data_IF_632708109553
#
_entry.id   IF_632708109553
#
_cell.length_a   1.000
_cell.length_b   1.000
_cell.length_c   1.000
_cell.angle_alpha   90.00
_cell.angle_beta   90.00
_cell.angle_gamma   90.00
#
_symmetry.space_group_name_H-M   'P 1'
#
loop_
_entity.id
_entity.type
_entity.pdbx_description
1 polymer ?
#
# COMPACT_ATOMS: atom_id res chain seq x y z
N UNK A 1 18.39 15.23 4.64
CA UNK A 1 18.88 14.33 3.56
C UNK A 1 20.15 14.63 3.69
N UNK A 2 20.64 13.09 3.43
CA UNK A 2 22.19 12.68 3.53
C UNK A 2 22.71 12.56 1.92
N UNK A 3 23.61 13.44 2.02
CA UNK A 3 23.91 14.09 0.30
C UNK A 3 25.46 12.88 -0.26
N UNK A 4 25.67 12.31 -1.12
CA UNK A 4 26.93 12.03 -1.27
C UNK A 4 27.36 12.72 -2.45
N UNK A 5 28.99 13.13 -2.56
CA UNK A 5 29.54 13.99 -3.30
C UNK A 5 29.69 13.91 -5.09
N UNK A 6 28.81 12.73 -5.10
CA UNK A 6 28.63 12.73 -6.78
C UNK A 6 27.21 12.40 -6.86
N UNK A 7 26.21 13.41 -6.04
CA UNK A 7 25.01 14.01 -6.59
C UNK A 7 25.29 15.06 -6.45
N UNK A 8 24.66 15.76 -7.93
CA UNK A 8 24.58 16.91 -8.54
C UNK A 8 23.53 17.96 -7.83
N UNK A 9 24.06 18.78 -7.66
CA UNK A 9 22.63 20.36 -7.48
C UNK A 9 21.57 19.91 -8.29
N UNK A 10 21.66 19.67 -9.66
CA UNK A 10 20.31 19.84 -10.75
C UNK A 10 19.60 18.25 -10.31
N UNK A 11 19.92 16.97 -9.67
CA UNK A 11 19.31 16.17 -9.35
C UNK A 11 18.86 16.15 -8.08
N UNK A 12 18.97 16.97 -6.76
CA UNK A 12 18.93 17.23 -5.48
C UNK A 12 17.22 18.27 -5.96
N UNK A 13 17.68 19.15 -6.73
CA UNK A 13 16.92 19.91 -6.94
C UNK A 13 15.63 19.46 -7.97
N UNK A 14 15.96 18.35 -8.34
CA UNK A 14 14.55 17.34 -9.37
C UNK A 14 13.71 17.07 -8.54
N UNK A 15 14.82 16.14 -7.22
CA UNK A 15 13.94 15.67 -6.02
C UNK A 15 12.84 16.71 -5.26
N UNK A 16 13.73 17.83 -5.12
CA UNK A 16 12.96 19.11 -4.08
C UNK A 16 11.92 19.45 -5.10
N UNK A 17 11.96 19.55 -6.14
CA UNK A 17 10.77 19.93 -6.91
C UNK A 17 9.30 18.86 -6.96
N UNK A 18 9.95 17.58 -7.02
CA UNK A 18 8.67 16.11 -6.74
C UNK A 18 8.15 16.43 -5.37
N UNK A 19 8.80 17.17 -4.10
CA UNK A 19 8.70 16.53 -3.11
C UNK A 19 7.42 17.62 -2.78
N UNK A 20 8.06 18.97 -3.26
CA UNK A 20 6.71 20.61 -3.60
C UNK A 20 5.76 20.09 -4.26
N UNK A 21 5.89 19.55 -5.39
CA UNK A 21 4.95 19.12 -5.99
C UNK A 21 3.87 18.27 -5.20
N UNK A 22 4.55 17.14 -4.48
CA UNK A 22 3.42 16.16 -3.94
C UNK A 22 2.73 16.50 -3.38
N UNK A 23 3.77 17.87 -2.15
CA UNK A 23 3.24 18.65 -0.73
C UNK A 23 1.79 19.47 -1.20
N UNK A 24 2.05 20.18 -2.60
CA UNK A 24 1.14 20.80 -3.01
C UNK A 24 -0.02 20.16 -3.32
N UNK A 25 -0.24 19.08 -4.33
CA UNK A 25 -1.38 18.53 -4.85
C UNK A 25 -2.08 17.55 -3.03
N UNK A 26 -1.37 17.28 -2.37
CA UNK A 26 -1.62 16.60 -0.96
C UNK A 26 -2.28 17.36 0.31
N UNK A 27 -2.00 19.28 -0.18
CA UNK A 27 -2.19 20.29 0.82
C UNK A 27 -1.38 20.04 2.04
N UNK A 28 -0.12 19.50 2.31
CA UNK A 28 0.42 19.64 3.26
C UNK A 28 1.83 20.65 3.27
N UNK A 29 2.20 20.69 4.27
CA UNK A 29 3.62 21.85 3.90
C UNK A 29 4.65 21.08 4.39
N UNK A 30 6.07 21.52 3.99
CA UNK A 30 7.37 21.38 3.85
C UNK A 30 7.53 22.29 5.30
N UNK A 31 7.57 22.07 6.12
CA UNK A 31 8.05 23.25 7.14
C UNK A 31 9.57 23.10 7.74
N UNK A 32 10.33 22.38 7.57
CA UNK A 32 11.59 21.96 7.35
C UNK A 32 12.35 20.83 7.36
N UNK A 33 13.77 20.92 7.86
CA UNK A 33 14.25 19.25 7.28
C UNK A 33 16.18 19.75 7.66
N UNK A 34 16.74 18.81 7.52
CA UNK A 34 18.11 19.02 7.95
C UNK A 34 19.09 18.35 6.81
N UNK A 35 20.22 18.88 6.21
CA UNK A 35 21.28 18.43 5.30
C UNK A 35 22.13 17.97 5.79
N UNK A 36 22.57 16.71 5.50
CA UNK A 36 24.03 16.08 5.88
C UNK A 36 24.79 15.58 4.80
N UNK A 37 25.84 15.54 5.21
CA UNK A 37 27.08 14.90 3.93
C UNK A 37 26.60 13.08 4.21
N UNK A 38 26.45 12.53 3.19
CA UNK A 38 27.00 10.86 3.26
C UNK A 38 28.24 10.67 2.71
N UNK A 39 28.65 9.42 2.88
CA UNK A 39 30.13 8.74 2.00
C UNK A 39 29.78 9.08 0.57
N UNK A 40 28.97 7.75 0.49
CA UNK A 40 28.75 7.51 -0.74
C UNK A 40 26.60 7.09 -1.26
N UNK A 41 25.65 6.98 -0.63
CA UNK A 41 24.29 6.89 -0.50
C UNK A 41 23.68 8.23 -0.97
N UNK A 42 22.61 8.38 -1.35
CA UNK A 42 21.53 9.70 -0.92
C UNK A 42 20.76 8.50 -0.41
N UNK A 43 20.55 9.39 1.18
CA UNK A 43 19.83 9.13 2.14
C UNK A 43 18.68 10.08 2.28
N UNK A 44 17.30 9.66 2.09
CA UNK A 44 16.14 10.48 1.70
C UNK A 44 15.32 10.17 3.59
N UNK A 45 15.07 10.67 4.87
CA UNK A 45 14.44 10.62 5.89
C UNK A 45 13.29 11.70 5.71
N UNK A 46 11.96 11.41 6.24
CA UNK A 46 11.00 12.13 5.84
C UNK A 46 9.55 11.96 7.16
N UNK A 47 9.93 12.73 8.12
CA UNK A 47 8.99 13.05 9.29
C UNK A 47 7.88 13.85 8.34
N UNK A 48 6.76 12.57 8.93
CA UNK A 48 5.18 13.31 8.71
C UNK A 48 4.55 13.92 9.62
N UNK A 49 3.95 15.17 9.93
CA UNK A 49 2.48 15.15 10.93
C UNK A 49 1.71 15.24 10.98
N UNK A 50 0.63 14.67 11.30
CA UNK A 50 -0.94 14.55 11.15
C UNK A 50 -1.90 15.29 12.30
N UNK A 51 -3.01 15.86 12.03
CA UNK A 51 -3.94 16.06 13.26
C UNK A 51 -5.39 15.23 12.45
N UNK A 52 -5.89 14.52 13.53
CA UNK A 52 -6.97 13.69 13.48
C UNK A 52 -7.79 14.59 14.78
N UNK A 53 -9.47 14.81 13.60
CA UNK A 53 -10.82 15.41 14.91
C UNK A 53 -11.17 14.19 15.55
N UNK A 54 -11.22 13.30 14.87
CA UNK A 54 -11.89 12.23 15.57
C UNK A 54 -10.30 10.42 16.19
N UNK A 55 -10.98 9.33 16.55
CA UNK A 55 -9.83 8.79 16.91
C UNK A 55 -9.09 7.78 15.69
N UNK A 56 -7.87 7.62 16.04
CA UNK A 56 -7.37 7.17 15.06
C UNK A 56 -7.83 5.44 14.57
N UNK A 57 -7.47 5.14 13.33
CA UNK A 57 -7.46 3.60 12.89
C UNK A 57 -6.37 3.38 13.60
N UNK A 58 -6.55 2.05 14.50
CA UNK A 58 -5.35 1.44 15.18
C UNK A 58 -5.49 -0.12 14.64
N UNK A 59 -4.63 -0.78 14.49
CA UNK A 59 -4.57 -2.36 13.75
C UNK A 59 -4.86 -3.19 15.39
N UNK A 60 -5.47 -2.71 16.29
CA UNK A 60 -6.10 -3.58 17.25
C UNK A 60 -7.38 -3.68 17.91
N UNK A 61 -8.25 -3.37 16.12
CA UNK A 61 -9.57 -3.85 16.32
C UNK A 61 -10.15 -4.61 15.50
N UNK A 62 -9.59 -5.24 14.79
CA UNK A 62 -10.13 -6.24 14.47
C UNK A 62 -11.22 -7.01 15.07
N UNK A 63 -12.67 -7.50 14.36
CA UNK A 63 -13.42 -8.17 14.80
C UNK A 63 -13.42 -9.19 14.18
N UNK A 64 -14.39 -10.62 14.92
CA UNK A 64 -14.68 -11.47 14.18
C UNK A 64 -16.25 -11.50 13.24
N UNK A 65 -16.03 -11.70 12.41
CA UNK A 65 -16.78 -12.04 11.24
C UNK A 65 -16.76 -10.43 10.54
N UNK A 66 -16.12 -9.45 10.99
CA UNK A 66 -15.70 -8.65 9.89
C UNK A 66 -15.04 -8.44 8.52
N UNK A 67 -15.20 -8.06 7.64
CA UNK A 67 -14.86 -8.28 6.02
C UNK A 67 -13.85 -7.48 6.26
N UNK A 68 -12.61 -7.87 5.20
CA UNK A 68 -11.27 -7.58 5.05
C UNK A 68 -11.33 -7.04 3.74
N UNK A 69 -10.98 -5.73 3.41
CA UNK A 69 -11.08 -4.96 2.44
C UNK A 69 -9.62 -4.37 1.70
N UNK A 70 -9.31 -4.66 0.80
CA UNK A 70 -7.92 -3.65 0.30
C UNK A 70 -7.98 -2.23 -0.60
N UNK A 71 -8.04 -1.19 -0.64
CA UNK A 71 -8.43 0.00 -1.36
C UNK A 71 -7.95 -0.19 -3.03
N UNK A 72 -6.99 -0.67 -3.77
CA UNK A 72 -7.12 -0.35 -4.69
C UNK A 72 -6.07 -2.36 -5.51
N UNK A 73 -6.50 -2.64 -6.75
CA UNK A 73 -6.06 -3.75 -7.28
C UNK A 73 -3.96 -4.19 -6.72
N UNK A 74 -3.46 -4.77 -6.75
CA UNK A 74 -2.48 -5.09 -6.04
C UNK A 74 -1.27 -6.16 -6.81
N UNK A 75 0.28 -6.44 -6.59
CA UNK A 75 1.21 -7.06 -6.93
C UNK A 75 1.97 -5.94 -8.25
N UNK A 76 1.57 -4.86 -8.04
CA UNK A 76 2.43 -4.08 -9.83
C UNK A 76 3.56 -3.22 -9.33
N UNK A 77 3.75 -2.77 -8.04
CA UNK A 77 5.13 -2.55 -7.68
C UNK A 77 6.23 -3.95 -7.65
N UNK A 78 5.57 -5.19 -7.26
CA UNK A 78 6.73 -6.13 -7.55
C UNK A 78 6.61 -6.74 -8.73
N UNK A 79 6.03 -6.61 -9.96
CA UNK A 79 6.42 -7.17 -11.13
C UNK A 79 7.07 -5.92 -11.48
N UNK A 80 6.63 -4.94 -11.44
CA UNK A 80 7.38 -3.57 -11.84
C UNK A 80 9.23 -3.27 -11.40
N UNK A 81 9.55 -4.14 -10.40
CA UNK A 81 10.80 -4.39 -9.76
C UNK A 81 11.28 -5.36 -10.51
N UNK A 82 10.31 -6.76 -11.18
CA UNK A 82 11.19 -7.48 -11.71
C UNK A 82 11.17 -7.09 -13.06
N UNK A 83 10.67 -5.85 -13.98
CA UNK A 83 11.29 -5.28 -15.15
C UNK A 83 12.30 -4.89 -14.51
N UNK A 84 12.56 -3.94 -13.42
CA UNK A 84 13.86 -3.06 -13.47
C UNK A 84 15.22 -3.95 -13.26
N UNK A 85 14.93 -5.53 -12.43
CA UNK A 85 15.73 -6.36 -12.48
C UNK A 85 16.12 -6.90 -14.04
N UNK A 86 15.39 -6.98 -14.77
CA UNK A 86 15.57 -7.01 -16.28
C UNK A 86 16.13 -6.05 -17.09
N UNK A 87 16.54 -4.84 -16.39
CA UNK A 87 16.87 -3.64 -17.28
C UNK A 87 16.11 -2.81 -17.62
N UNK A 88 14.73 -3.09 -17.33
CA UNK A 88 13.82 -1.90 -18.10
C UNK A 88 13.93 -0.82 -17.44
N UNK A 89 14.26 0.35 -17.93
CA UNK A 89 14.56 1.91 -17.75
C UNK A 89 13.26 2.93 -17.84
N UNK A 90 12.98 3.39 -17.04
CA UNK A 90 11.58 4.19 -16.96
C UNK A 90 12.62 5.81 -17.44
N UNK A 91 12.90 5.80 -19.05
CA UNK A 91 13.48 7.01 -19.63
C UNK A 91 12.83 8.06 -19.10
N UNK A 92 11.54 8.79 -19.14
CA UNK A 92 11.59 9.93 -18.15
C UNK A 92 10.31 9.62 -17.32
N UNK A 93 10.34 10.00 -16.15
CA UNK A 93 9.47 10.38 -15.19
C UNK A 93 8.04 11.05 -16.01
N UNK A 94 6.90 10.43 -15.78
CA UNK A 94 5.98 11.06 -16.96
C UNK A 94 5.33 11.98 -15.60
N UNK A 95 5.69 13.26 -15.55
CA UNK A 95 4.79 14.54 -14.77
C UNK A 95 3.19 14.43 -15.23
N UNK A 96 2.96 14.26 -16.33
CA UNK A 96 1.56 13.99 -16.45
C UNK A 96 0.84 12.76 -16.68
N UNK A 97 -0.45 13.37 -16.91
CA UNK A 97 -1.40 11.93 -16.41
C UNK A 97 -1.46 11.36 -17.52
N UNK A 98 -0.82 11.19 -18.26
CA UNK A 98 -0.86 10.43 -19.70
C UNK A 98 0.32 8.94 -19.76
N UNK A 99 0.04 8.16 -18.81
CA UNK A 99 0.78 6.94 -18.87
C UNK A 99 0.22 5.70 -20.26
N UNK A 100 1.48 5.64 -20.87
CA UNK A 100 1.39 4.38 -21.83
C UNK A 100 1.30 3.17 -21.27
N UNK A 101 0.53 2.02 -22.12
CA UNK A 101 0.60 1.07 -21.21
C UNK A 101 1.00 -0.05 -21.15
N UNK A 102 2.34 0.45 -21.72
CA UNK A 102 3.96 -0.37 -21.41
C UNK A 102 4.33 -0.15 -20.13
N UNK A 103 4.06 1.75 -19.48
CA UNK A 103 4.73 1.86 -18.54
C UNK A 103 3.72 1.70 -17.31
N UNK A 104 2.68 1.29 -17.11
CA UNK A 104 1.55 0.92 -16.24
C UNK A 104 2.63 0.98 -14.95
N UNK A 105 2.74 -0.54 -14.90
CA UNK A 105 3.42 -0.90 -14.06
C UNK A 105 4.76 0.11 -12.69
N UNK A 106 5.56 0.52 -14.03
CA UNK A 106 6.68 1.07 -13.71
C UNK A 106 6.02 2.17 -12.99
N UNK A 107 5.07 2.83 -13.91
CA UNK A 107 4.32 4.23 -13.34
C UNK A 107 3.66 4.44 -11.60
N UNK A 108 2.69 2.86 -11.50
CA UNK A 108 2.65 2.76 -10.25
C UNK A 108 3.78 2.11 -8.93
N UNK A 109 4.99 1.62 -9.28
CA UNK A 109 6.01 1.77 -8.48
C UNK A 109 6.28 2.82 -7.90
N UNK A 110 6.63 4.13 -9.30
CA UNK A 110 6.77 5.60 -9.11
C UNK A 110 5.76 6.23 -8.42
N UNK A 111 4.54 5.93 -8.70
CA UNK A 111 3.22 6.93 -8.11
C UNK A 111 2.49 6.28 -7.50
N UNK A 112 2.71 5.96 -6.17
CA UNK A 112 1.60 5.47 -5.52
C UNK A 112 0.30 5.77 -5.14
N UNK A 113 -0.88 5.63 -5.11
CA UNK A 113 -2.34 6.33 -5.08
C UNK A 113 -2.02 6.87 -3.56
N UNK A 114 -2.51 7.92 -3.35
CA UNK A 114 -2.62 8.62 -2.40
C UNK A 114 -4.41 7.84 -1.50
N UNK A 115 -3.92 7.47 -0.24
CA UNK A 115 -4.88 6.51 0.14
C UNK A 115 -5.50 7.85 1.26
N UNK A 116 -4.70 8.78 1.64
CA UNK A 116 -4.95 10.29 3.15
C UNK A 116 -6.58 10.33 2.71
N UNK A 117 -7.06 10.81 1.98
CA UNK A 117 -8.64 10.99 1.88
C UNK A 117 -9.17 9.79 2.21
N UNK A 118 -9.01 8.68 1.87
CA UNK A 118 -9.83 7.22 2.02
C UNK A 118 -9.29 6.89 3.71
N UNK A 119 -8.64 6.86 4.04
CA UNK A 119 -8.60 6.57 5.64
C UNK A 119 -9.01 7.68 6.48
N UNK A 120 -9.11 9.01 5.96
CA UNK A 120 -9.81 9.95 7.05
C UNK A 120 -11.29 9.81 6.76
N UNK A 121 -12.04 9.39 5.75
CA UNK A 121 -13.57 8.82 5.69
C UNK A 121 -13.64 7.62 6.49
N UNK A 122 -12.87 6.90 6.46
CA UNK A 122 -13.46 5.92 6.94
C UNK A 122 -12.82 5.68 8.34
N UNK A 123 -12.22 6.78 8.92
CA UNK A 123 -12.05 6.84 10.40
C UNK A 123 -13.56 7.87 10.72
N UNK A 124 -13.71 9.05 10.27
CA UNK A 124 -14.72 10.35 10.39
C UNK A 124 -16.29 9.75 10.24
N UNK A 125 -16.22 9.01 9.23
CA UNK A 125 -17.68 8.18 9.28
C UNK A 125 -17.70 6.77 10.02
N UNK A 126 -16.75 6.21 10.46
CA UNK A 126 -16.87 4.85 11.66
C UNK A 126 -16.83 3.78 10.60
N UNK A 127 -16.24 4.05 9.35
CA UNK A 127 -16.64 3.08 8.71
C UNK A 127 -15.81 1.48 8.77
N UNK A 128 -14.88 1.75 9.04
CA UNK A 128 -13.43 1.04 9.41
C UNK A 128 -13.43 0.76 10.90
N UNK A 129 -12.98 -0.66 11.52
CA UNK A 129 -12.33 -0.32 12.93
C UNK A 129 -10.85 -0.02 13.07
N UNK A 130 -10.88 -1.15 12.00
CA UNK A 130 -8.93 -1.19 12.00
C UNK A 130 -8.21 -0.90 10.68
N UNK A 131 -7.41 -0.56 10.36
CA UNK A 131 -6.82 -0.61 9.12
C UNK A 131 -5.21 -0.34 9.52
N UNK A 132 -4.73 -0.95 8.28
CA UNK A 132 -2.99 0.03 8.23
C UNK A 132 -2.71 -0.41 6.70
N UNK A 133 -1.63 0.42 6.03
CA UNK A 133 -1.12 0.57 4.68
C UNK A 133 -0.33 -0.83 4.59
N UNK A 134 -0.79 -1.16 3.12
CA UNK A 134 0.00 -2.50 2.82
C UNK A 134 1.49 -1.79 2.27
N UNK A 135 2.82 -1.79 2.78
CA UNK A 135 3.81 -1.35 2.45
C UNK A 135 4.95 -3.11 2.41
N UNK A 136 4.42 -4.07 3.14
CA UNK A 136 5.71 -5.20 3.00
C UNK A 136 4.62 -6.38 2.63
N UNK A 137 3.29 -6.50 1.86
CA UNK A 137 2.69 -6.95 1.01
C UNK A 137 1.47 -7.39 1.93
N UNK A 138 0.21 -7.82 1.21
CA UNK A 138 -0.91 -8.30 2.21
C UNK A 138 -0.99 -9.08 3.03
N UNK A 139 -0.21 -10.42 2.99
CA UNK A 139 -0.29 -11.48 4.10
C UNK A 139 0.59 -10.96 5.25
N UNK A 140 1.80 -10.77 5.58
CA UNK A 140 3.02 -9.46 6.13
C UNK A 140 1.64 -8.41 7.18
N UNK A 141 0.93 -7.78 5.88
CA UNK A 141 0.61 -6.50 7.00
C UNK A 141 -0.50 -6.61 7.36
N UNK A 142 -1.44 -7.90 6.95
CA UNK A 142 -2.71 -8.22 7.47
C UNK A 142 -1.73 -9.40 8.61
N UNK A 143 -0.98 -9.71 8.91
CA UNK A 143 -0.40 -10.76 10.21
C UNK A 143 -0.35 -9.54 11.18
N UNK A 144 -0.01 -8.26 11.05
CA UNK A 144 0.00 -7.68 11.96
C UNK A 144 -1.10 -7.01 12.56
N UNK A 145 -2.44 -6.90 11.73
CA UNK A 145 -3.60 -6.78 11.99
C UNK A 145 -4.18 -7.56 13.05
N UNK A 146 -4.00 -8.91 12.41
CA UNK A 146 -4.43 -10.04 13.35
C UNK A 146 -4.15 -10.81 14.76
N UNK A 147 -2.38 -10.03 14.53
CA UNK A 147 -1.27 -10.14 15.91
C UNK A 147 -2.06 -9.19 17.27
N UNK A 148 -2.01 -7.95 16.49
CA UNK A 148 -2.39 -6.64 17.60
C UNK A 148 -4.09 -6.98 17.91
N UNK A 149 -4.87 -8.23 17.26
CA UNK A 149 -6.14 -7.92 17.39
C UNK A 149 -6.49 -9.25 18.29
N UNK A 150 -5.36 -10.22 18.14
CA UNK A 150 -6.01 -11.16 18.60
C UNK A 150 -6.67 -12.23 18.15
N UNK A 151 -6.45 -12.13 16.43
CA UNK A 151 -7.61 -12.94 15.51
C UNK A 151 -7.05 -13.79 14.40
N UNK A 152 -7.62 -14.37 13.92
CA UNK A 152 -7.23 -14.55 12.23
C UNK A 152 -7.76 -14.40 11.61
N UNK A 153 -7.94 -14.59 10.04
CA UNK A 153 -8.55 -14.71 8.62
C UNK A 153 -8.42 -15.76 7.82
N UNK A 154 -9.47 -15.60 6.82
CA UNK A 154 -9.91 -16.61 5.88
C UNK A 154 -9.84 -15.40 4.77
N UNK A 155 -8.61 -15.67 3.72
CA UNK A 155 -8.57 -14.80 2.85
C UNK A 155 -9.26 -15.15 1.15
N UNK A 156 -10.24 -15.35 0.30
CA UNK A 156 -10.37 -15.54 -0.23
C UNK A 156 -9.53 -14.99 -2.19
N UNK A 157 -8.73 -16.13 -2.41
CA UNK A 157 -7.69 -15.65 -3.48
C UNK A 157 -8.42 -15.06 -4.52
N UNK A 158 -9.27 -15.71 -4.42
CA UNK A 158 -10.12 -15.66 -6.19
C UNK A 158 -11.01 -14.16 -6.38
N UNK A 159 -11.02 -13.58 -4.93
CA UNK A 159 -11.53 -12.12 -4.67
C UNK A 159 -10.72 -11.21 -4.82
N UNK A 160 -9.07 -11.32 -4.99
CA UNK A 160 -7.84 -10.43 -4.72
C UNK A 160 -7.64 -9.85 -5.93
N UNK A 161 -8.02 -8.45 -5.83
CA UNK A 161 -7.72 -7.44 -7.12
C UNK A 161 -6.46 -7.62 -7.30
N UNK A 162 -6.20 -8.11 -8.59
CA UNK A 162 -4.65 -8.12 -9.23
C UNK A 162 -4.53 -6.90 -10.19
N UNK A 163 -3.74 -6.04 -10.33
CA UNK A 163 -3.32 -4.83 -11.14
C UNK A 163 -3.48 -5.69 -12.62
N UNK A 164 -4.62 -4.51 -13.10
CA UNK A 164 -4.64 -5.17 -14.91
C UNK A 164 -3.77 -4.00 -15.46
N UNK A 165 -2.55 -4.75 -16.23
CA UNK A 165 -1.45 -3.66 -17.25
C UNK A 165 -1.46 -4.52 -18.38
N UNK A 166 -1.02 -3.48 -19.37
CA UNK A 166 -0.78 -3.48 -21.24
C UNK A 166 -2.34 -4.05 -21.80
N UNK A 167 -2.31 -5.42 -22.55
CA UNK A 167 -3.52 -5.87 -23.34
C UNK A 167 -3.82 -6.66 -22.41
N UNK A 168 -4.30 -6.44 -21.36
CA UNK A 168 -5.04 -7.28 -20.18
C UNK A 168 -4.59 -8.53 -19.84
N UNK A 169 -3.37 -8.30 -19.11
CA UNK A 169 -2.62 -8.90 -18.20
C UNK A 169 -2.62 -8.74 -17.00
N UNK A 170 -2.66 -9.36 -15.83
CA UNK A 170 -2.46 -9.17 -14.85
C UNK A 170 -1.61 -9.68 -13.95
N UNK A 171 -1.23 -9.06 -12.59
CA UNK A 171 -0.03 -8.78 -12.22
C UNK A 171 -0.49 -10.81 -11.54
N UNK A 172 0.87 -11.31 -11.50
CA UNK A 172 0.75 -12.77 -10.58
C UNK A 172 0.12 -12.84 -8.99
N UNK A 173 -1.49 -13.85 -8.58
CA UNK A 173 -1.63 -13.81 -7.39
C UNK A 173 -0.35 -13.42 -6.06
N UNK A 174 0.96 -14.15 -6.69
CA UNK A 174 2.13 -14.09 -5.36
C UNK A 174 2.51 -12.85 -5.54
N UNK A 175 2.81 -12.11 -6.25
CA UNK A 175 3.08 -10.51 -6.44
C UNK A 175 1.99 -9.64 -5.23
N UNK A 176 0.32 -10.12 -5.70
CA UNK A 176 -0.60 -9.69 -4.79
C UNK A 176 -0.63 -9.83 -3.93
N UNK A 177 -0.44 -11.15 -3.20
CA UNK A 177 -0.23 -11.40 -1.91
C UNK A 177 1.27 -10.87 -0.84
N UNK A 178 2.48 -10.99 -1.92
CA UNK A 178 3.86 -11.24 -0.45
C UNK A 178 4.55 -9.86 -1.32
N UNK A 179 3.99 -9.31 -2.38
CA UNK A 179 4.49 -8.27 -3.15
C UNK A 179 4.61 -7.11 -1.94
N UNK A 180 5.72 -5.81 -1.90
CA UNK A 180 5.86 -4.64 -1.22
C UNK A 180 5.19 -4.10 -1.79
N UNK A 181 5.45 -2.30 -1.29
CA UNK A 181 5.49 -1.05 -2.12
C UNK A 181 4.19 -0.69 -2.77
N UNK A 182 2.96 -1.32 -2.34
CA UNK A 182 1.34 -1.01 -2.35
C UNK A 182 0.64 -0.02 -2.12
N UNK A 183 1.19 0.80 -0.95
CA UNK A 183 1.37 2.09 -0.06
C UNK A 183 -0.75 2.19 -0.93
N UNK A 184 -1.02 1.27 -0.78
CA UNK A 184 -2.68 1.01 -0.53
C UNK A 184 -3.47 0.89 0.87
N UNK A 185 -4.43 0.75 0.87
CA UNK A 185 -5.12 0.33 2.41
C UNK A 185 -5.36 -0.67 2.68
N UNK A 186 -5.26 -1.54 3.58
CA UNK A 186 -5.86 -2.79 4.23
C UNK A 186 -6.61 -2.48 5.43
N UNK A 187 -7.95 -2.91 5.32
CA UNK A 187 -9.02 -2.31 6.80
C UNK A 187 -10.21 -3.63 6.75
N UNK A 188 -10.42 -3.04 7.74
CA UNK A 188 -11.82 -4.12 7.95
C UNK A 188 -13.40 -3.43 8.37
N UNK A 189 -14.63 -4.48 7.87
CA UNK A 189 -15.61 -3.37 8.22
C UNK A 189 -16.36 -4.60 8.92
N UNK A 190 -17.42 -4.34 9.87
CA UNK A 190 -18.33 -4.95 10.45
C UNK A 190 -19.44 -5.18 9.54
N UNK A 191 -19.96 -6.07 8.70
CA UNK A 191 -21.34 -6.53 8.17
C UNK A 191 -22.03 -5.59 8.09
N UNK A 192 -22.67 -4.74 9.49
CA UNK A 192 -23.78 -4.02 9.07
C UNK A 192 -23.36 -2.38 8.72
N UNK A 193 -22.20 -2.53 8.68
CA UNK A 193 -21.25 -1.40 8.16
C UNK A 193 -20.85 -0.78 6.83
N UNK A 194 -21.08 -2.35 5.83
CA UNK A 194 -20.48 -2.50 4.67
C UNK A 194 -21.60 -1.74 3.39
N UNK A 195 -22.45 -1.47 3.44
CA UNK A 195 -23.69 -0.48 3.13
C UNK A 195 -22.79 1.23 3.11
N UNK A 196 -22.42 1.10 3.94
CA UNK A 196 -21.67 2.53 3.96
C UNK A 196 -20.32 2.98 3.18
N UNK A 197 -19.74 1.72 2.55
CA UNK A 197 -18.96 1.89 1.52
C UNK A 197 -19.27 2.54 0.21
N UNK A 198 -20.75 2.30 0.30
CA UNK A 198 -21.35 2.30 -1.15
C UNK A 198 -21.74 3.84 -1.43
N UNK A 199 -22.42 4.18 0.00
CA UNK A 199 -23.12 5.42 0.66
C UNK A 199 -22.02 6.75 0.82
N UNK A 200 -20.37 6.04 0.74
CA UNK A 200 -19.16 7.74 0.47
C UNK A 200 -18.89 7.51 -0.57
N UNK A 201 -19.32 6.42 -1.59
CA UNK A 201 -18.93 6.44 -2.78
C UNK A 201 -16.82 5.75 -2.88
N UNK A 202 -17.11 4.89 -1.58
CA UNK A 202 -15.57 4.19 -1.17
C UNK A 202 -15.79 2.89 -1.88
N UNK A 203 -14.88 2.86 -3.38
CA UNK A 203 -14.34 1.75 -4.33
C UNK A 203 -13.13 0.35 -3.25
N UNK A 204 -13.31 -0.44 -3.08
CA UNK A 204 -12.56 -1.27 -2.59
C UNK A 204 -13.14 -2.53 -2.45
N UNK A 205 -12.05 -3.85 -2.21
CA UNK A 205 -12.56 -5.04 -2.76
C UNK A 205 -12.34 -5.94 -1.43
N UNK A 206 -13.59 -6.62 -1.30
CA UNK A 206 -13.99 -7.26 -0.44
C UNK A 206 -12.70 -8.41 -0.64
N UNK A 207 -12.05 -8.96 0.30
CA UNK A 207 -10.70 -9.86 0.11
C UNK A 207 -10.98 -11.10 0.77
N UNK A 208 -11.99 -11.27 2.00
CA UNK A 208 -11.65 -11.92 2.96
C UNK A 208 -12.91 -11.42 4.28
N UNK A 209 -12.18 -12.16 5.49
CA UNK A 209 -13.00 -12.28 6.77
C UNK A 209 -12.40 -12.78 7.85
N UNK A 210 -12.25 -12.01 9.01
CA UNK A 210 -11.99 -11.47 10.00
C UNK A 210 -12.25 -13.29 10.79
N UNK A 211 -11.69 -14.24 11.88
CA UNK A 211 -12.00 -15.63 12.08
C UNK A 211 -11.22 -15.51 13.67
N UNK A 212 -12.10 -16.03 14.24
CA UNK A 212 -11.29 -16.64 15.87
C UNK A 212 -10.10 -17.33 15.85
N UNK A 213 -9.88 -18.38 15.29
CA UNK A 213 -8.63 -18.85 14.97
C UNK A 213 -7.86 -18.33 14.35
N UNK A 214 -6.22 -18.10 15.05
CA UNK A 214 -5.16 -16.97 14.76
C UNK A 214 -4.28 -17.66 13.67
N UNK A 215 -4.62 -17.74 12.73
CA UNK A 215 -3.82 -18.76 11.59
C UNK A 215 -4.37 -17.98 9.84
N UNK A 216 -3.93 -17.58 9.75
CA UNK A 216 -4.41 -17.21 7.96
C UNK A 216 -4.82 -18.42 7.10
N UNK A 217 -6.03 -18.20 6.74
CA UNK A 217 -6.02 -19.16 5.80
C UNK A 217 -6.42 -18.43 4.68
N UNK A 218 -5.92 -18.96 3.02
CA UNK A 218 -6.34 -19.10 1.87
C UNK A 218 -6.86 -19.64 1.53
N UNK A 219 -8.35 -19.10 0.71
CA UNK A 219 -9.15 -20.03 -0.02
C UNK A 219 -9.40 -19.83 -0.96
N UNK A 220 -9.40 -20.91 -1.95
CA UNK A 220 -9.53 -20.94 -3.53
C UNK A 220 -10.70 -22.16 -4.40
N UNK A 221 -12.00 -21.44 -4.27
CA UNK A 221 -13.36 -22.32 -4.66
C UNK A 221 -13.82 -22.99 -3.04
N UNK A 222 -13.41 -24.63 -2.59
CA UNK A 222 -13.73 -25.10 -1.58
C UNK A 222 -12.41 -25.23 -1.08
N UNK A 223 -11.29 -25.18 -1.65
CA UNK A 223 -10.03 -25.63 -1.28
C UNK A 223 -9.21 -24.70 0.01
N UNK A 224 -9.20 -24.99 0.81
CA UNK A 224 -8.31 -23.77 2.16
C UNK A 224 -6.78 -24.32 2.11
N UNK A 225 -6.27 -23.67 2.57
CA UNK A 225 -4.72 -23.96 3.05
C UNK A 225 -4.24 -22.82 4.10
N UNK A 226 -3.65 -23.52 4.89
CA UNK A 226 -2.71 -22.38 5.82
C UNK A 226 -1.95 -21.70 4.95
N UNK A 227 -1.73 -20.22 5.30
CA UNK A 227 -0.56 -19.50 5.06
C UNK A 227 0.27 -18.80 6.07
N UNK A 228 1.53 -18.62 5.94
CA UNK A 228 2.63 -17.91 6.79
C UNK A 228 2.33 -16.56 6.03
N UNK A 229 3.27 -15.54 7.17
CA UNK A 229 3.26 -14.12 7.11
C UNK A 229 4.27 -13.95 6.18
N UNK A 230 4.03 -14.09 5.14
CA UNK A 230 5.08 -13.46 4.08
C UNK A 230 5.34 -12.47 3.41
N UNK A 231 6.22 -11.53 3.05
CA UNK A 231 6.46 -10.58 2.74
C UNK A 231 7.89 -9.90 2.42
N UNK A 232 7.98 -8.79 2.58
CA UNK A 232 9.17 -8.40 2.00
C UNK A 232 9.99 -7.90 3.65
N UNK A 233 11.41 -8.43 3.67
CA UNK A 233 12.07 -7.91 5.22
C UNK A 233 13.36 -7.37 4.88
N UNK A 234 13.76 -6.47 5.63
CA UNK A 234 15.37 -6.12 5.46
C UNK A 234 16.24 -6.95 5.79
N UNK A 235 15.98 -7.82 6.07
CA UNK A 235 17.10 -8.74 7.15
C UNK A 235 16.83 -10.09 6.61
N UNK A 236 15.44 -10.51 6.00
CA UNK A 236 16.07 -11.73 5.18
C UNK A 236 17.02 -12.10 3.91
N UNK A 237 17.63 -12.82 4.03
CA UNK A 237 18.37 -13.58 2.64
C UNK A 237 18.16 -13.74 1.54
#
# INVERSE_FOLDING_TARGET
LAIPKKCSDKEIEKLLKGILALSKKEKIKLIGGDLSKSPNKLVISITAFGVLDKKPLLRNKAKKGGYIFVSSPLGAPDEALKLFKKGAVLEEFPLSNKIKKENQLLDRFFRAPSQTRLGMILSKKSISFCSIDISDGLLKDLSRILKESEAGAVVDTDLIPKFAFGDGKETSLESALTGGEEQTLLFTVSPDKERLLKANKIKAFKVGKIISEKTIFLKSGRKMRKANAMGFDHFSK
#
